data_IF_654875559679
#
_entry.id   IF_654875559679
#
_cell.length_a   1.000
_cell.length_b   1.000
_cell.length_c   1.000
_cell.angle_alpha   90.00
_cell.angle_beta   90.00
_cell.angle_gamma   90.00
#
_symmetry.space_group_name_H-M   'P 1'
#
loop_
_entity.id
_entity.type
_entity.pdbx_description
1 polymer ?
#
# COMPACT_ATOMS: atom_id res chain seq x y z
N UNK A 1 22.05 27.27 -5.29
CA UNK A 1 20.42 27.67 -5.23
C UNK A 1 20.02 27.49 -3.92
N UNK A 2 19.17 28.87 -3.40
CA UNK A 2 18.76 28.58 -2.38
C UNK A 2 17.60 27.90 -2.18
N UNK A 3 17.59 26.90 -1.01
CA UNK A 3 16.77 26.03 -0.88
C UNK A 3 14.86 27.02 -0.98
N UNK A 4 13.92 26.14 -1.67
CA UNK A 4 12.69 26.50 -1.91
C UNK A 4 12.16 25.66 -1.11
N UNK A 5 11.40 26.11 -0.41
CA UNK A 5 10.19 25.14 0.51
C UNK A 5 8.72 25.50 0.57
N UNK A 6 8.29 24.80 0.35
CA UNK A 6 6.63 25.23 0.57
C UNK A 6 5.66 24.95 1.56
N UNK A 7 4.85 25.93 2.44
CA UNK A 7 4.45 25.51 3.64
C UNK A 7 3.26 24.95 3.47
N UNK A 8 3.03 23.89 4.87
CA UNK A 8 2.05 22.82 5.06
C UNK A 8 1.09 23.94 4.89
N UNK A 9 -0.31 22.96 4.46
CA UNK A 9 -1.56 23.67 4.05
C UNK A 9 -2.32 23.08 5.18
N UNK A 10 -3.55 23.27 5.42
CA UNK A 10 -4.93 22.84 6.84
C UNK A 10 -5.45 21.45 5.90
N UNK A 11 -5.61 21.90 4.95
CA UNK A 11 -5.94 20.57 4.12
C UNK A 11 -4.93 19.37 3.76
N UNK A 12 -3.67 19.46 3.52
CA UNK A 12 -3.02 18.46 3.68
C UNK A 12 -2.33 17.85 5.01
N UNK A 13 -2.58 18.57 6.13
CA UNK A 13 -2.59 17.96 7.32
C UNK A 13 -3.80 17.68 7.46
N UNK A 14 -4.89 17.21 7.03
CA UNK A 14 -5.95 16.92 7.36
C UNK A 14 -6.24 15.55 6.44
N UNK A 15 -5.48 15.17 5.61
CA UNK A 15 -5.61 14.45 4.38
C UNK A 15 -4.20 13.13 4.86
N UNK A 16 -3.21 13.59 5.42
CA UNK A 16 -2.01 12.99 6.60
C UNK A 16 -2.99 12.11 7.09
N UNK A 17 -3.74 13.14 8.55
CA UNK A 17 -4.08 12.25 9.69
C UNK A 17 -5.25 11.51 8.81
N UNK A 18 -6.07 11.73 7.83
CA UNK A 18 -7.26 10.91 7.66
C UNK A 18 -6.21 9.23 6.71
N UNK A 19 -5.24 9.68 6.14
CA UNK A 19 -4.62 8.76 5.71
C UNK A 19 -3.71 7.87 6.59
N UNK A 20 -3.37 8.37 8.06
CA UNK A 20 -2.69 7.55 8.76
C UNK A 20 -4.35 6.19 9.99
N UNK A 21 -5.20 7.38 10.09
CA UNK A 21 -6.31 6.36 10.39
C UNK A 21 -6.97 5.65 9.48
N UNK A 22 -6.81 5.83 8.30
CA UNK A 22 -7.49 4.66 6.98
C UNK A 22 -5.89 3.41 7.34
N UNK A 23 -5.06 3.90 7.29
CA UNK A 23 -3.73 2.78 7.38
C UNK A 23 -3.83 2.08 8.92
N UNK A 24 -4.42 2.54 9.87
CA UNK A 24 -4.65 2.23 11.20
C UNK A 24 -5.52 1.28 11.70
N UNK A 25 -6.83 1.75 10.85
CA UNK A 25 -8.13 1.21 10.61
C UNK A 25 -7.85 -0.13 9.98
N UNK A 26 -7.07 0.22 8.65
CA UNK A 26 -6.91 -1.18 8.19
C UNK A 26 -5.73 -2.45 8.71
N UNK A 27 -4.87 -2.29 9.58
CA UNK A 27 -3.63 -2.63 10.01
C UNK A 27 -4.90 -3.33 10.90
N UNK A 28 -5.74 -2.72 12.17
CA UNK A 28 -6.83 -3.41 13.04
C UNK A 28 -7.65 -4.51 12.30
N UNK A 29 -8.51 -3.90 11.44
CA UNK A 29 -8.64 -5.22 10.74
C UNK A 29 -8.53 -6.48 10.36
N UNK A 30 -6.90 -6.30 9.49
CA UNK A 30 -6.47 -7.82 9.11
C UNK A 30 -6.58 -8.27 10.54
N UNK A 31 -5.47 -7.88 11.83
CA UNK A 31 -5.35 -8.54 12.91
C UNK A 31 -6.47 -8.90 13.32
N UNK A 32 -7.65 -8.17 13.60
CA UNK A 32 -9.26 -8.90 13.88
C UNK A 32 -9.83 -10.17 13.15
N UNK A 33 -9.43 -10.01 12.48
CA UNK A 33 -10.06 -10.62 10.79
C UNK A 33 -8.98 -12.16 11.24
N UNK A 34 -7.44 -11.75 11.49
CA UNK A 34 -6.76 -12.96 11.23
C UNK A 34 -6.46 -13.54 12.81
N UNK A 35 -6.79 -12.92 13.87
CA UNK A 35 -6.81 -13.46 15.26
C UNK A 35 -8.16 -14.36 15.90
N UNK A 36 -9.17 -13.84 14.94
CA UNK A 36 -10.38 -14.70 15.51
C UNK A 36 -10.46 -15.91 14.78
N UNK A 37 -9.61 -15.70 13.58
CA UNK A 37 -9.77 -17.16 12.61
C UNK A 37 -8.60 -18.19 13.79
N UNK A 38 -7.48 -17.98 13.86
CA UNK A 38 -6.93 -19.04 14.60
C UNK A 38 -7.34 -19.42 16.00
N UNK A 39 -8.18 -18.84 16.24
CA UNK A 39 -8.96 -19.47 17.79
C UNK A 39 -9.81 -20.28 17.95
N UNK A 40 -10.81 -20.12 16.48
CA UNK A 40 -12.09 -20.99 16.45
C UNK A 40 -12.29 -22.16 15.74
N UNK A 41 -11.07 -21.99 14.38
CA UNK A 41 -11.14 -23.16 13.90
C UNK A 41 -10.03 -23.97 14.14
N UNK A 42 -9.39 -24.61 14.96
CA UNK A 42 -7.99 -25.49 14.97
C UNK A 42 -8.34 -27.02 14.88
N UNK A 43 -9.63 -27.34 14.42
CA UNK A 43 -9.91 -28.63 13.81
C UNK A 43 -10.55 -28.47 12.65
N UNK A 44 -10.48 -27.50 11.96
CA UNK A 44 -10.92 -27.62 10.15
C UNK A 44 -10.37 -26.26 9.41
N UNK A 45 -9.18 -27.09 8.73
CA UNK A 45 -8.23 -26.27 7.92
C UNK A 45 -8.85 -25.81 6.81
N UNK A 46 -9.82 -26.55 6.24
CA UNK A 46 -11.06 -25.54 5.35
C UNK A 46 -11.80 -24.39 6.17
N UNK A 47 -12.28 -24.43 6.73
CA UNK A 47 -12.48 -23.26 7.69
C UNK A 47 -12.07 -22.29 7.99
N UNK A 48 -10.71 -22.31 8.23
CA UNK A 48 -9.60 -21.41 8.48
C UNK A 48 -9.49 -20.84 7.10
N UNK A 49 -9.04 -21.44 6.02
CA UNK A 49 -8.79 -21.05 4.93
C UNK A 49 -10.11 -20.31 4.34
N UNK A 50 -11.49 -20.49 4.59
CA UNK A 50 -12.38 -19.88 4.12
C UNK A 50 -11.86 -18.46 4.64
N UNK A 51 -12.12 -18.70 5.97
CA UNK A 51 -12.18 -17.40 6.79
C UNK A 51 -11.02 -16.20 6.68
N UNK A 52 -10.13 -16.89 6.18
CA UNK A 52 -8.43 -15.91 5.80
C UNK A 52 -8.69 -15.19 3.96
N UNK A 53 -9.56 -16.05 3.61
CA UNK A 53 -9.74 -15.01 2.35
C UNK A 53 -10.44 -13.61 2.09
N UNK A 54 -11.33 -12.82 2.71
CA UNK A 54 -11.15 -11.86 3.48
C UNK A 54 -10.39 -11.10 3.20
N UNK A 55 -9.12 -11.44 4.12
CA UNK A 55 -7.74 -10.56 4.57
C UNK A 55 -7.05 -10.42 3.40
N UNK A 56 -7.02 -12.19 2.96
CA UNK A 56 -6.46 -12.05 1.70
C UNK A 56 -6.53 -11.21 0.39
N UNK A 57 -7.72 -10.77 -0.08
CA UNK A 57 -8.50 -9.95 -0.78
C UNK A 57 -8.14 -8.50 -0.28
N UNK A 58 -8.55 -8.08 0.90
CA UNK A 58 -8.28 -6.61 1.40
C UNK A 58 -7.21 -6.44 1.44
N UNK A 59 -5.77 -7.30 1.92
CA UNK A 59 -4.08 -7.26 1.23
C UNK A 59 -4.36 -6.74 -0.19
N UNK A 60 -4.78 -7.37 -0.67
CA UNK A 60 -4.79 -7.46 -2.43
C UNK A 60 -4.87 -5.96 -3.06
N UNK A 61 -6.45 -5.31 -2.44
CA UNK A 61 -6.71 -4.30 -2.86
C UNK A 61 -6.07 -3.03 -2.00
N UNK A 62 -5.51 -3.40 -1.23
CA UNK A 62 -4.59 -1.98 -0.23
C UNK A 62 -3.22 -1.93 -1.09
N UNK A 63 -2.83 -2.76 -1.64
CA UNK A 63 -1.67 -3.16 -2.48
C UNK A 63 -1.56 -2.21 -4.09
N UNK A 64 -2.39 -2.87 -4.73
CA UNK A 64 -3.60 -2.33 -5.67
C UNK A 64 -3.21 -0.41 -6.04
N UNK A 65 -4.20 -0.34 -4.49
CA UNK A 65 -4.67 1.12 -4.42
C UNK A 65 -3.50 1.90 -4.18
N UNK A 66 -2.54 0.87 -3.19
CA UNK A 66 -1.03 1.65 -2.75
C UNK A 66 -0.19 1.77 -4.45
N UNK A 67 0.03 0.80 -5.08
CA UNK A 67 0.59 1.26 -6.41
C UNK A 67 0.31 2.14 -7.52
N UNK A 68 -1.29 2.72 -7.32
CA UNK A 68 -1.81 3.01 -8.11
C UNK A 68 -1.43 4.64 -7.56
N UNK A 69 -1.93 5.13 -6.56
CA UNK A 69 -1.33 6.46 -5.68
C UNK A 69 0.24 6.74 -5.85
N UNK A 70 1.35 5.56 -5.86
CA UNK A 70 2.65 5.41 -6.28
C UNK A 70 2.52 6.12 -7.80
N UNK A 71 2.18 5.29 -8.46
CA UNK A 71 2.35 5.51 -10.12
C UNK A 71 1.99 7.34 -9.94
N UNK A 72 0.62 7.47 -9.84
CA UNK A 72 -0.21 8.80 -10.15
C UNK A 72 1.02 10.03 -9.67
N UNK A 73 1.22 9.90 -7.94
CA UNK A 73 2.35 10.50 -7.71
C UNK A 73 3.91 10.82 -8.69
N UNK A 74 3.62 9.91 -9.27
CA UNK A 74 5.18 9.80 -9.82
C UNK A 74 5.48 10.42 -11.26
N UNK A 75 4.03 9.78 -12.06
CA UNK A 75 4.00 10.76 -13.54
C UNK A 75 3.56 12.12 -13.05
N UNK A 76 2.86 12.32 -11.89
CA UNK A 76 3.25 13.62 -11.84
C UNK A 76 4.42 14.54 -11.53
N UNK A 77 5.05 13.71 -10.66
CA UNK A 77 6.39 14.32 -10.41
C UNK A 77 7.11 14.20 -11.57
N UNK A 78 7.25 13.03 -12.48
CA UNK A 78 7.68 13.30 -13.58
C UNK A 78 7.22 14.58 -14.93
N UNK A 79 5.96 14.52 -15.10
CA UNK A 79 5.77 16.18 -15.42
C UNK A 79 6.08 17.23 -15.21
N UNK A 80 5.94 17.38 -13.81
CA UNK A 80 6.35 18.83 -13.36
C UNK A 80 8.00 19.07 -12.98
N UNK A 81 8.78 18.00 -13.05
CA UNK A 81 10.10 18.06 -12.93
C UNK A 81 10.79 18.31 -11.68
N UNK A 82 9.35 18.81 -10.56
CA UNK A 82 10.08 18.93 -8.97
C UNK A 82 8.91 18.22 -7.71
N UNK A 83 9.28 17.83 -6.99
CA UNK A 83 8.32 17.43 -6.01
C UNK A 83 8.72 18.49 -4.52
N UNK A 84 7.18 18.60 -4.10
CA UNK A 84 5.67 18.08 -4.76
C UNK A 84 5.64 18.88 -6.09
N UNK A 85 4.40 18.10 -6.43
CA UNK A 85 4.07 18.66 -7.96
C UNK A 85 2.62 20.17 -7.37
N UNK A 86 2.78 20.90 -8.44
CA UNK A 86 2.18 21.87 -8.52
C UNK A 86 0.82 21.71 -8.00
N UNK A 87 -0.27 21.91 -6.70
CA UNK A 87 -1.29 21.80 -6.25
C UNK A 87 -1.54 20.17 -5.53
N UNK A 88 -0.47 19.65 -5.14
CA UNK A 88 -0.64 19.17 -3.94
C UNK A 88 -0.39 19.39 -2.65
N UNK A 89 -1.69 19.13 -1.91
CA UNK A 89 -1.44 19.89 -0.27
C UNK A 89 -0.45 18.69 0.40
N UNK A 90 0.31 19.82 0.79
CA UNK A 90 1.45 19.22 1.82
C UNK A 90 0.97 19.40 3.69
N UNK A 91 1.57 18.37 4.21
CA UNK A 91 1.27 18.34 5.53
C UNK A 91 2.16 18.77 6.55
N UNK A 92 3.25 19.02 5.98
CA UNK A 92 4.36 19.68 6.83
C UNK A 92 5.18 20.59 5.44
N UNK A 93 6.13 21.31 6.24
CA UNK A 93 6.92 22.65 5.27
C UNK A 93 7.56 21.47 4.89
N UNK A 94 7.71 21.45 3.50
CA UNK A 94 8.09 20.18 2.38
C UNK A 94 9.36 20.98 1.49
N UNK A 95 10.31 20.71 1.59
CA UNK A 95 11.22 21.14 0.62
C UNK A 95 11.12 20.80 -0.83
N UNK A 96 11.31 21.50 -1.52
CA UNK A 96 11.48 21.56 -3.09
C UNK A 96 12.50 21.13 -3.92
N UNK A 97 12.18 19.89 -4.35
CA UNK A 97 13.45 18.51 -5.04
C UNK A 97 13.44 19.06 -6.24
N UNK A 98 14.30 19.43 -7.20
CA UNK A 98 13.86 19.02 -8.91
C UNK A 98 14.61 17.57 -9.40
N UNK A 99 13.78 17.60 -9.83
CA UNK A 99 14.18 16.26 -10.82
C UNK A 99 15.63 16.01 -11.67
N UNK A 100 16.82 15.64 -11.16
CA UNK A 100 18.11 15.27 -11.90
C UNK A 100 17.90 14.14 -12.86
N UNK A 101 17.25 12.67 -12.28
CA UNK A 101 17.22 11.75 -12.96
C UNK A 101 15.83 10.83 -13.31
N UNK A 102 14.96 11.52 -14.41
CA UNK A 102 13.67 10.78 -14.55
C UNK A 102 13.89 9.20 -14.46
N UNK A 103 15.09 8.43 -14.79
CA UNK A 103 15.25 6.97 -15.28
C UNK A 103 15.12 6.71 -13.89
N UNK A 104 16.07 6.91 -13.23
CA UNK A 104 15.82 6.20 -11.74
C UNK A 104 14.49 6.32 -11.49
N UNK A 105 13.76 7.66 -11.31
CA UNK A 105 12.22 7.46 -10.39
C UNK A 105 11.64 6.86 -11.49
N UNK A 106 11.99 6.58 -12.37
CA UNK A 106 10.81 5.19 -13.23
C UNK A 106 11.22 3.71 -12.90
N UNK A 107 12.43 3.66 -12.30
CA UNK A 107 13.33 2.43 -12.44
C UNK A 107 12.76 2.28 -11.05
N UNK A 108 12.80 3.20 -9.75
CA UNK A 108 12.31 2.75 -8.59
C UNK A 108 10.38 2.80 -8.48
N UNK A 109 10.43 3.02 -9.33
CA UNK A 109 8.93 3.06 -9.14
C UNK A 109 8.24 1.95 -9.42
N UNK A 110 8.84 1.19 -10.97
CA UNK A 110 9.05 -0.10 -11.46
C UNK A 110 9.06 -1.54 -9.85
N UNK A 111 10.21 -1.18 -9.68
CA UNK A 111 10.72 -1.89 -8.73
C UNK A 111 9.63 -2.27 -7.41
N UNK A 112 8.91 -0.98 -7.02
CA UNK A 112 8.08 -1.15 -5.37
C UNK A 112 7.06 -1.77 -6.40
N UNK A 113 6.83 -1.40 -7.26
CA UNK A 113 5.20 -2.22 -8.16
C UNK A 113 6.18 -3.30 -8.41
N UNK A 114 6.38 -4.20 -9.01
CA UNK A 114 7.35 -5.42 -8.69
C UNK A 114 7.27 -6.32 -7.35
N UNK A 115 7.73 -5.33 -6.09
CA UNK A 115 7.12 -5.87 -5.25
C UNK A 115 6.55 -6.33 -4.34
N UNK A 116 5.45 -4.71 -4.60
CA UNK A 116 3.71 -5.01 -4.40
C UNK A 116 2.87 -6.85 -5.17
N UNK A 117 3.20 -6.85 -6.41
CA UNK A 117 2.83 -7.84 -7.27
C UNK A 117 3.56 -9.29 -6.88
N UNK A 118 4.89 -9.25 -6.51
CA UNK A 118 5.19 -10.20 -6.12
C UNK A 118 4.95 -10.65 -4.16
N UNK A 119 4.23 -9.68 -3.67
CA UNK A 119 4.05 -9.54 -2.43
C UNK A 119 2.43 -10.49 -2.49
N UNK A 120 1.92 -10.02 -3.03
CA UNK A 120 0.14 -10.45 -3.80
C UNK A 120 0.34 -11.97 -3.96
N UNK A 121 1.27 -12.00 -5.36
CA UNK A 121 1.50 -13.51 -5.83
C UNK A 121 2.07 -14.71 -4.68
N UNK A 122 2.62 -14.51 -4.06
CA UNK A 122 3.72 -15.29 -2.72
C UNK A 122 1.83 -15.43 -1.68
N UNK A 123 1.39 -14.34 -1.33
CA UNK A 123 -0.09 -14.53 -0.58
C UNK A 123 -0.82 -15.47 -1.35
N UNK A 124 -1.48 -15.32 -2.26
CA UNK A 124 -2.28 -16.33 -2.92
C UNK A 124 -1.76 -17.39 -3.31
N UNK A 125 -0.28 -17.74 -3.70
CA UNK A 125 0.48 -18.65 -3.75
C UNK A 125 0.38 -19.96 -2.86
N UNK A 126 0.48 -19.29 -1.33
CA UNK A 126 0.32 -19.76 -0.40
C UNK A 126 -0.73 -20.00 0.37
N UNK A 127 -1.92 -19.60 -0.07
CA UNK A 127 -3.26 -19.60 0.24
C UNK A 127 -3.89 -20.81 -0.52
N UNK A 128 -3.57 -20.53 -1.87
CA UNK A 128 -3.86 -21.93 -3.09
C UNK A 128 -2.98 -23.11 -2.52
N UNK A 129 -2.43 -23.34 -1.87
CA UNK A 129 -1.26 -24.44 -1.55
C UNK A 129 -1.98 -25.29 -1.00
N UNK A 130 -2.29 -24.54 0.41
CA UNK A 130 -2.97 -24.98 1.48
C UNK A 130 -4.45 -25.29 1.44
N UNK A 131 -5.18 -24.34 0.00
CA UNK A 131 -6.81 -25.25 0.32
C UNK A 131 -6.24 -26.43 -0.67
N UNK A 132 -5.26 -25.87 -1.72
CA UNK A 132 -5.42 -27.58 -2.16
C UNK A 132 -5.20 -29.04 -1.75
N UNK A 133 -4.37 -28.46 -0.69
CA UNK A 133 -3.99 -30.27 0.22
C UNK A 133 -5.14 -30.14 1.50
N UNK A 134 -5.89 -29.29 1.81
CA UNK A 134 -7.22 -29.55 2.57
C UNK A 134 -8.33 -30.09 1.70
N UNK A 135 -8.06 -30.41 0.30
CA UNK A 135 -9.20 -31.07 -0.77
C UNK A 135 -8.34 -32.45 -0.97
N UNK A 136 -7.73 -32.83 -0.35
CA UNK A 136 -6.78 -34.42 -0.64
C UNK A 136 -7.02 -34.86 0.61
N UNK A 137 -7.06 -34.54 1.99
CA UNK A 137 -7.25 -34.55 3.35
C UNK A 137 -9.12 -34.65 3.51
#
# INVERSE_FOLDING_TARGET
>A
MKEKYIEGTREGKRAFVVFLIVIAAFVLLVYFLGSNTEAKDLGDLKAVLINHLPVLLANTVFYIVLGWLIVKYSLSYLKHGFWPPPGLPVPFRTRVSYLKHPAIVKLFVLMVLLLFLLNIAINWYAWLSVYKQSQVI
#
